data_IF_238678117280
#
_entry.id   IF_238678117280
#
_cell.length_a   1.000
_cell.length_b   1.000
_cell.length_c   1.000
_cell.angle_alpha   90.00
_cell.angle_beta   90.00
_cell.angle_gamma   90.00
#
_symmetry.space_group_name_H-M   'P 1'
#
loop_
_entity.id
_entity.type
_entity.pdbx_description
1 polymer ?
#
# COMPACT_ATOMS: atom_id res chain seq x y z
N UNK A 1 10.10 15.09 -26.62
CA UNK A 1 10.18 14.16 -25.65
C UNK A 1 9.31 13.98 -24.86
N UNK A 2 9.44 12.70 -24.08
CA UNK A 2 8.23 12.05 -23.51
C UNK A 2 8.24 13.06 -22.26
N UNK A 3 7.52 13.68 -21.81
CA UNK A 3 7.58 13.79 -19.91
C UNK A 3 7.66 12.87 -19.01
N UNK A 4 8.86 13.51 -18.79
CA UNK A 4 9.38 12.20 -17.22
C UNK A 4 9.29 13.06 -15.93
N UNK A 5 8.46 12.26 -15.27
CA UNK A 5 8.07 13.01 -13.98
C UNK A 5 8.86 13.07 -13.00
N UNK A 6 8.56 13.98 -11.78
CA UNK A 6 9.67 14.11 -10.54
C UNK A 6 9.40 12.27 -10.10
N UNK A 7 11.27 11.94 -10.17
CA UNK A 7 11.43 10.44 -9.62
C UNK A 7 10.41 10.03 -8.24
N UNK A 8 10.34 11.70 -6.94
CA UNK A 8 9.39 11.19 -5.92
C UNK A 8 7.62 10.73 -6.27
N UNK A 9 7.22 10.58 -7.74
CA UNK A 9 6.15 10.28 -7.81
C UNK A 9 6.66 8.93 -8.43
N UNK A 10 5.90 8.29 -7.65
CA UNK A 10 5.55 6.78 -8.29
C UNK A 10 4.29 6.01 -8.35
N UNK A 11 4.09 5.40 -9.42
CA UNK A 11 3.26 4.75 -10.28
C UNK A 11 2.55 3.28 -9.47
N UNK A 12 1.42 3.14 -8.81
CA UNK A 12 1.29 1.99 -7.75
C UNK A 12 0.77 1.20 -8.93
N UNK A 13 1.28 0.23 -8.04
CA UNK A 13 0.58 -0.91 -8.79
C UNK A 13 -1.10 -1.06 -9.32
N UNK A 14 -1.85 -0.25 -8.24
CA UNK A 14 -3.46 -0.02 -8.77
C UNK A 14 -3.82 0.15 -9.99
N UNK A 15 -2.86 0.91 -11.01
CA UNK A 15 -2.63 1.16 -12.66
C UNK A 15 -2.79 -0.66 -12.60
N UNK A 16 -1.75 -1.23 -12.98
CA UNK A 16 -2.18 -2.41 -13.54
C UNK A 16 -3.21 -3.54 -12.83
N UNK A 17 -3.90 -3.36 -11.84
CA UNK A 17 -5.20 -3.98 -11.11
C UNK A 17 -6.16 -3.34 -12.44
N UNK A 18 -6.60 -2.12 -12.04
CA UNK A 18 -7.61 -1.49 -12.81
C UNK A 18 -7.56 -1.70 -14.39
N UNK A 19 -6.26 -2.12 -15.03
CA UNK A 19 -6.41 -2.11 -16.44
C UNK A 19 -6.69 -3.82 -16.48
N UNK A 20 -6.16 -4.45 -15.76
CA UNK A 20 -6.43 -6.36 -15.99
C UNK A 20 -7.27 -6.64 -14.93
N UNK A 21 -7.81 -6.33 -13.89
CA UNK A 21 -8.30 -6.93 -12.79
C UNK A 21 -7.75 -7.36 -11.85
N UNK A 22 -8.29 -7.91 -10.86
CA UNK A 22 -7.86 -8.39 -9.33
C UNK A 22 -7.57 -9.38 -9.22
N UNK A 23 -6.87 -10.54 -9.14
CA UNK A 23 -5.38 -10.26 -9.04
C UNK A 23 -4.74 -9.64 -10.42
N UNK A 24 -4.00 -8.95 -11.35
CA UNK A 24 -3.64 -9.13 -12.92
C UNK A 24 -2.65 -10.40 -13.22
N UNK A 25 -2.53 -10.55 -13.72
CA UNK A 25 -1.63 -11.72 -14.27
C UNK A 25 -0.20 -11.85 -13.96
N UNK A 26 0.09 -12.18 -13.04
CA UNK A 26 1.93 -11.70 -12.94
C UNK A 26 2.76 -12.93 -13.61
N UNK A 27 2.51 -13.18 -14.76
CA UNK A 27 3.40 -13.45 -16.16
C UNK A 27 3.59 -12.78 -16.36
N UNK A 28 2.96 -11.39 -16.47
CA UNK A 28 3.07 -10.06 -17.57
C UNK A 28 3.44 -8.86 -16.74
N UNK A 29 3.99 -9.22 -15.56
CA UNK A 29 4.61 -8.22 -14.77
C UNK A 29 5.91 -7.85 -15.70
N UNK A 30 6.60 -8.05 -16.28
CA UNK A 30 7.68 -7.35 -17.18
C UNK A 30 6.65 -6.39 -18.08
N UNK A 31 5.56 -6.82 -18.88
CA UNK A 31 5.11 -5.66 -19.96
C UNK A 31 4.12 -4.48 -18.66
N UNK A 32 3.80 -4.70 -17.57
CA UNK A 32 3.25 -3.85 -16.55
C UNK A 32 4.26 -2.50 -16.46
N UNK A 33 5.79 -3.26 -16.02
CA UNK A 33 6.92 -2.17 -15.27
C UNK A 33 6.85 -1.50 -17.25
N UNK A 34 7.05 -1.88 -18.21
CA UNK A 34 7.26 -1.32 -19.50
C UNK A 34 5.74 -0.13 -19.71
N UNK A 35 4.70 -0.65 -19.09
CA UNK A 35 3.51 0.03 -19.56
C UNK A 35 3.48 1.53 -18.84
N UNK A 36 4.02 1.17 -17.22
CA UNK A 36 3.82 1.85 -16.49
C UNK A 36 5.11 3.15 -16.43
N UNK A 37 6.42 2.75 -17.22
CA UNK A 37 7.75 3.48 -17.39
C UNK A 37 6.90 4.24 -18.36
N UNK A 38 6.39 3.68 -19.76
CA UNK A 38 6.13 4.76 -20.73
C UNK A 38 5.06 5.79 -20.73
N UNK A 39 4.47 5.68 -19.26
CA UNK A 39 3.84 6.96 -19.06
C UNK A 39 4.58 7.67 -18.93
N UNK A 40 5.90 7.65 -18.43
CA UNK A 40 6.78 8.71 -18.24
C UNK A 40 7.27 8.47 -16.27
N UNK A 41 6.58 7.27 -15.68
CA UNK A 41 6.99 7.29 -14.27
C UNK A 41 8.36 6.60 -14.23
N UNK A 42 9.79 7.09 -13.37
CA UNK A 42 11.00 6.85 -13.30
C UNK A 42 10.67 6.12 -12.12
N UNK A 43 9.97 5.55 -11.25
CA UNK A 43 9.71 5.08 -10.01
C UNK A 43 7.93 4.65 -10.22
N UNK A 44 8.11 3.09 -9.95
CA UNK A 44 6.98 2.47 -9.89
C UNK A 44 6.58 1.16 -8.98
N UNK A 45 5.29 0.99 -8.28
CA UNK A 45 5.17 -0.17 -7.19
C UNK A 45 5.07 -2.01 -8.30
N UNK A 46 5.62 -2.23 -7.67
CA UNK A 46 5.02 -4.10 -8.22
C UNK A 46 4.53 -4.81 -7.09
N UNK A 47 3.06 -5.83 -6.96
CA UNK A 47 2.61 -6.49 -5.90
C UNK A 47 3.43 -8.08 -6.16
N UNK A 48 3.12 -8.59 -5.02
CA UNK A 48 2.82 -10.46 -5.21
C UNK A 48 1.61 -10.60 -4.23
N UNK A 49 0.55 -10.91 -4.90
CA UNK A 49 -1.28 -11.00 -4.43
C UNK A 49 -0.90 -11.99 -3.90
N UNK A 50 -1.49 -12.29 -2.82
CA UNK A 50 -1.26 -13.94 -2.23
C UNK A 50 0.06 -14.93 -2.80
N UNK A 51 -0.35 -16.53 -2.62
CA UNK A 51 0.75 -17.40 -2.51
C UNK A 51 1.11 -17.24 -4.31
N UNK A 52 -0.17 -17.73 -5.29
CA UNK A 52 0.03 -18.55 -6.35
C UNK A 52 0.90 -16.81 -7.06
N UNK A 53 0.26 -15.80 -6.77
CA UNK A 53 0.92 -14.12 -7.52
C UNK A 53 2.05 -14.36 -7.02
N UNK A 54 2.65 -14.19 -5.52
CA UNK A 54 3.51 -13.88 -5.11
C UNK A 54 4.69 -15.23 -5.80
N UNK A 55 4.69 -16.34 -6.54
CA UNK A 55 5.06 -17.44 -6.32
C UNK A 55 5.90 -17.25 -7.93
N UNK A 56 4.52 -16.88 -9.02
CA UNK A 56 4.66 -16.29 -10.46
C UNK A 56 5.89 -15.36 -10.18
N UNK A 57 5.94 -14.15 -9.65
CA UNK A 57 6.49 -12.80 -9.70
C UNK A 57 8.20 -13.11 -9.01
N UNK A 58 8.21 -14.45 -7.91
CA UNK A 58 9.20 -14.64 -7.64
C UNK A 58 10.33 -15.74 -9.14
N UNK A 59 9.31 -16.29 -9.29
CA UNK A 59 9.74 -17.42 -10.96
C UNK A 59 10.16 -16.31 -11.71
N UNK A 60 9.91 -15.30 -12.44
CA UNK A 60 10.39 -14.28 -12.92
C UNK A 60 11.25 -12.93 -12.69
N UNK A 61 11.47 -13.54 -11.60
CA UNK A 61 12.60 -12.03 -10.98
C UNK A 61 13.38 -11.66 -11.77
N UNK A 62 14.09 -12.24 -12.38
CA UNK A 62 15.25 -11.73 -13.04
C UNK A 62 14.81 -10.76 -14.14
N UNK A 63 13.51 -11.43 -14.61
CA UNK A 63 13.22 -10.76 -16.33
C UNK A 63 12.61 -9.95 -15.43
N UNK A 64 11.97 -9.50 -14.79
CA UNK A 64 11.48 -8.20 -14.48
C UNK A 64 12.72 -7.28 -13.50
N UNK A 65 13.90 -7.55 -12.90
CA UNK A 65 14.61 -7.18 -12.51
C UNK A 65 14.94 -6.60 -13.71
N UNK A 66 15.36 -7.27 -14.85
CA UNK A 66 16.31 -6.52 -16.38
C UNK A 66 15.60 -5.54 -16.59
N UNK A 67 13.82 -5.41 -16.52
CA UNK A 67 13.09 -5.14 -17.29
C UNK A 67 13.39 -3.37 -16.78
N UNK A 68 13.08 -3.65 -15.45
CA UNK A 68 13.57 -2.16 -14.10
C UNK A 68 14.79 -1.46 -14.65
N UNK A 69 15.69 -2.16 -14.41
CA UNK A 69 17.17 -1.60 -14.86
C UNK A 69 17.12 -1.69 -16.95
N UNK A 70 16.80 -2.20 -17.82
CA UNK A 70 16.41 -1.30 -19.00
C UNK A 70 15.96 -0.22 -19.21
N UNK A 71 14.95 -0.23 -18.07
CA UNK A 71 14.22 1.36 -18.58
C UNK A 71 14.45 2.32 -17.60
N UNK A 72 15.40 2.03 -16.29
CA UNK A 72 16.08 2.60 -15.30
C UNK A 72 14.90 3.13 -14.10
N UNK A 73 13.82 2.62 -14.26
CA UNK A 73 12.77 2.60 -13.42
C UNK A 73 13.17 2.25 -12.03
N UNK A 74 13.11 2.99 -11.03
CA UNK A 74 12.91 2.60 -9.44
C UNK A 74 11.75 1.56 -8.53
N UNK A 75 11.74 0.77 -8.34
CA UNK A 75 10.76 0.05 -7.41
C UNK A 75 11.44 0.77 -6.20
N UNK A 76 10.53 1.73 -5.24
CA UNK A 76 11.12 2.09 -4.11
C UNK A 76 10.23 1.18 -2.46
N UNK A 77 9.14 0.48 -2.89
CA UNK A 77 8.40 -0.42 -2.63
C UNK A 77 8.19 -1.72 -2.84
N UNK A 78 8.21 -2.68 -2.85
CA UNK A 78 7.41 -4.39 -3.11
C UNK A 78 5.94 -4.46 -2.54
N UNK A 79 4.80 -4.31 -2.75
CA UNK A 79 3.84 -4.61 -1.81
C UNK A 79 3.57 -6.29 -1.86
N UNK A 80 2.84 -6.56 -0.97
CA UNK A 80 2.55 -8.00 -0.90
C UNK A 80 1.25 -8.16 0.12
N UNK A 81 0.25 -9.24 -0.47
CA UNK A 81 -1.07 -8.74 0.39
C UNK A 81 -1.33 -10.59 0.71
N UNK A 82 -1.30 -10.33 2.16
CA UNK A 82 -0.97 -11.48 2.91
C UNK A 82 -2.10 -11.49 4.33
N UNK A 83 -3.04 -11.40 4.03
CA UNK A 83 -4.01 -11.83 5.01
C UNK A 83 -4.32 -12.54 6.03
N UNK A 84 -3.60 -13.81 5.56
CA UNK A 84 -3.04 -14.71 6.77
C UNK A 84 -2.55 -14.25 7.58
N UNK A 85 -1.33 -13.33 7.71
CA UNK A 85 -0.96 -12.93 8.81
C UNK A 85 -1.36 -12.97 10.12
N UNK A 86 -2.58 -12.35 10.28
CA UNK A 86 -3.29 -11.85 11.38
C UNK A 86 -4.28 -12.67 11.51
N UNK A 87 -4.71 -13.99 10.82
CA UNK A 87 -5.47 -15.36 11.11
C UNK A 87 -5.18 -15.70 12.09
N UNK A 88 -6.29 -16.06 13.33
CA UNK A 88 -6.40 -16.99 14.47
C UNK A 88 -5.65 -18.25 13.91
N UNK A 89 -5.87 -18.68 12.92
CA UNK A 89 -5.51 -20.31 12.50
C UNK A 89 -3.79 -20.36 11.98
N UNK A 90 -2.99 -21.06 13.23
CA UNK A 90 -1.68 -20.43 13.15
C UNK A 90 -0.84 -21.41 11.77
N UNK A 91 -1.53 -22.51 11.48
CA UNK A 91 -0.54 -22.85 9.88
C UNK A 91 -1.00 -21.93 8.87
N UNK A 92 -2.48 -21.44 8.52
CA UNK A 92 -2.26 -20.43 7.43
C UNK A 92 -1.51 -18.85 7.84
N UNK A 93 -1.22 -18.49 9.18
CA UNK A 93 -0.42 -17.18 9.81
C UNK A 93 1.05 -17.66 9.54
N UNK A 94 1.29 -18.74 10.25
CA UNK A 94 2.78 -19.27 9.67
C UNK A 94 2.91 -19.74 8.70
N UNK A 95 2.05 -19.95 7.70
CA UNK A 95 2.60 -20.29 5.71
C UNK A 95 2.35 -18.78 5.32
N UNK A 96 1.44 -17.60 6.08
CA UNK A 96 1.36 -16.02 5.03
C UNK A 96 2.79 -15.45 5.67
N UNK A 97 3.77 -15.64 7.38
CA UNK A 97 4.70 -14.89 7.23
C UNK A 97 6.07 -15.42 6.45
N UNK A 98 5.78 -17.15 5.72
CA UNK A 98 7.09 -17.37 5.25
C UNK A 98 6.82 -16.79 3.45
N UNK A 99 5.91 -16.73 3.13
CA UNK A 99 5.48 -15.82 2.02
C UNK A 99 5.90 -14.59 1.93
N UNK A 100 5.56 -14.02 3.70
CA UNK A 100 6.01 -12.15 3.51
C UNK A 100 7.90 -11.92 3.68
N UNK A 101 8.62 -12.95 4.28
CA UNK A 101 9.96 -13.60 4.13
C UNK A 101 10.33 -13.72 2.43
N UNK A 102 9.37 -14.47 1.60
CA UNK A 102 9.93 -14.51 0.52
C UNK A 102 9.34 -12.92 -0.39
N UNK A 103 8.24 -12.27 0.23
CA UNK A 103 8.31 -10.64 -0.02
C UNK A 103 9.22 -9.79 -0.25
N UNK A 104 9.86 -10.17 1.02
CA UNK A 104 11.36 -8.99 1.55
C UNK A 104 12.48 -9.50 0.90
N UNK A 105 12.73 -10.68 0.51
CA UNK A 105 13.66 -11.28 -0.29
C UNK A 105 13.18 -10.67 -2.04
N UNK A 106 12.14 -10.32 -2.13
CA UNK A 106 11.93 -10.12 -3.51
C UNK A 106 11.84 -8.59 -3.37
N UNK A 107 11.83 -7.86 -2.62
CA UNK A 107 12.17 -6.18 -2.28
C UNK A 107 13.31 -5.66 -2.42
N UNK A 108 14.19 -6.89 -1.28
CA UNK A 108 15.64 -6.51 -1.62
C UNK A 108 16.12 -6.70 -3.23
N UNK A 109 15.51 -8.15 -3.62
CA UNK A 109 16.04 -8.13 -5.02
C UNK A 109 15.97 -7.30 -5.69
N UNK A 110 14.92 -6.21 -6.02
CA UNK A 110 15.02 -5.39 -6.63
C UNK A 110 15.45 -4.11 -6.65
N UNK A 111 16.09 -4.27 -4.99
CA UNK A 111 16.59 -2.87 -4.49
C UNK A 111 15.68 -1.97 -4.09
N UNK A 112 14.29 -2.64 -3.47
CA UNK A 112 13.58 -1.56 -2.28
C UNK A 112 14.06 -1.12 -1.62
N UNK A 113 13.60 -0.26 -0.71
CA UNK A 113 13.41 0.03 0.72
C UNK A 113 13.12 -0.60 1.98
N UNK A 114 11.90 -0.84 0.64
CA UNK A 114 10.38 -1.55 2.24
C UNK A 114 9.78 -2.27 1.09
N UNK A 115 8.92 -3.45 2.22
CA UNK A 115 8.05 -3.73 1.81
C UNK A 115 6.78 -3.54 2.22
N UNK A 116 5.64 -3.49 1.46
CA UNK A 116 3.74 -3.43 2.05
C UNK A 116 3.28 -4.24 2.18
N UNK A 117 3.10 -4.73 3.44
CA UNK A 117 1.26 -5.46 3.33
C UNK A 117 0.12 -4.65 4.11
N UNK A 118 -1.07 -4.99 3.72
CA UNK A 118 -2.20 -4.52 4.06
C UNK A 118 -2.07 -4.94 5.71
N UNK A 119 -2.64 -3.93 6.50
CA UNK A 119 -2.98 -3.61 7.75
C UNK A 119 -3.76 -5.24 8.11
N UNK A 120 -3.08 -5.71 9.79
CA UNK A 120 -3.58 -7.10 9.90
C UNK A 120 -5.18 -6.70 10.43
N UNK A 121 -5.88 -7.76 9.34
CA UNK A 121 -7.49 -7.70 9.48
C UNK A 121 -7.82 -8.42 11.09
N UNK A 122 -9.13 -7.72 10.89
CA UNK A 122 -9.68 -8.55 12.48
C UNK A 122 -10.07 -9.85 12.27
N UNK A 123 -10.02 -10.66 12.98
CA UNK A 123 -10.63 -12.47 13.24
C UNK A 123 -11.82 -12.67 12.32
N UNK A 124 -12.37 -11.74 11.33
CA UNK A 124 -13.24 -12.04 11.21
C UNK A 124 -13.58 -13.57 10.19
N UNK A 125 -15.06 -14.24 10.31
CA UNK A 125 -15.28 -15.28 9.54
C UNK A 125 -16.00 -14.80 8.59
N UNK A 126 -15.53 -14.26 7.20
CA UNK A 126 -15.74 -14.27 6.34
C UNK A 126 -16.84 -15.01 5.29
N UNK A 127 -17.65 -15.03 4.46
CA UNK A 127 -18.45 -15.95 3.86
C UNK A 127 -16.91 -16.90 3.05
N UNK A 128 -17.32 -18.18 2.59
CA UNK A 128 -16.49 -19.08 2.11
C UNK A 128 -15.88 -18.62 0.51
N UNK A 129 -17.16 -18.10 -0.04
CA UNK A 129 -17.11 -17.42 -1.58
C UNK A 129 -16.48 -15.78 -1.48
N UNK A 130 -15.88 -15.50 -0.12
CA UNK A 130 -15.72 -14.60 -0.41
C UNK A 130 -14.14 -13.99 -0.87
N UNK A 131 -13.90 -13.44 -2.10
CA UNK A 131 -12.23 -13.28 -2.46
C UNK A 131 -11.65 -12.38 -1.97
N UNK A 132 -10.31 -12.74 -1.46
CA UNK A 132 -9.76 -11.80 -0.80
C UNK A 132 -9.67 -10.49 -1.46
N UNK A 133 -10.16 -9.39 -0.96
CA UNK A 133 -10.19 -7.96 -1.19
C UNK A 133 -9.52 -7.08 -0.87
N UNK A 134 -9.29 -5.78 -1.48
CA UNK A 134 -8.23 -4.61 -0.67
C UNK A 134 -8.98 -4.16 0.33
N UNK A 135 -10.29 -3.99 0.00
CA UNK A 135 -11.28 -2.88 0.90
C UNK A 135 -12.39 -4.15 0.78
N UNK A 136 -13.15 -4.13 2.28
CA UNK A 136 -14.31 -4.84 2.33
C UNK A 136 -15.40 -3.19 2.71
N UNK A 137 -16.76 -3.76 2.12
CA UNK A 137 -17.71 -2.80 2.20
C UNK A 137 -18.47 -3.02 3.33
N UNK A 138 -18.52 -1.38 4.30
CA UNK A 138 -19.33 -1.17 5.47
C UNK A 138 -20.20 -2.19 5.78
N UNK A 139 -20.96 -2.82 4.51
CA UNK A 139 -22.43 -4.03 5.38
C UNK A 139 -21.80 -5.19 5.06
N UNK A 140 -20.70 -5.69 4.67
CA UNK A 140 -19.76 -7.07 4.56
C UNK A 140 -19.05 -7.33 6.60
N UNK A 141 -18.46 -6.06 6.28
CA UNK A 141 -17.82 -5.55 7.46
C UNK A 141 -19.02 -5.77 8.81
N UNK A 142 -20.22 -4.86 8.70
CA UNK A 142 -21.18 -5.53 9.90
C UNK A 142 -21.82 -6.74 9.97
N UNK A 143 -21.66 -7.57 8.82
CA UNK A 143 -22.17 -8.55 9.19
C UNK A 143 -21.49 -9.98 9.19
N UNK A 144 -19.75 -9.96 9.28
CA UNK A 144 -19.13 -10.97 9.67
C UNK A 144 -19.12 -11.08 10.41
N UNK A 145 -19.07 -12.69 11.11
CA UNK A 145 -19.09 -13.46 12.11
C UNK A 145 -17.58 -13.57 12.65
N UNK A 146 -18.09 -13.39 14.20
CA UNK A 146 -16.54 -13.34 15.22
C UNK A 146 -15.96 -15.02 15.22
N UNK A 147 -14.96 -15.86 15.16
CA UNK A 147 -15.00 -17.11 15.79
C UNK A 147 -15.60 -17.66 16.90
N UNK A 148 -16.23 -18.34 17.27
CA UNK A 148 -16.78 -18.87 18.59
C UNK A 148 -15.64 -18.82 19.69
N UNK A 149 -15.79 -18.40 20.65
CA UNK A 149 -14.73 -18.34 21.62
C UNK A 149 -13.42 -17.80 21.44
N UNK A 150 -13.51 -16.65 20.43
CA UNK A 150 -12.38 -15.90 19.98
C UNK A 150 -11.66 -15.07 21.67
N UNK A 151 -10.69 -15.45 22.13
CA UNK A 151 -10.24 -14.51 23.42
C UNK A 151 -9.54 -12.95 22.65
N UNK A 152 -9.73 -12.14 22.95
CA UNK A 152 -9.20 -10.95 22.23
C UNK A 152 -7.83 -11.09 22.83
N UNK A 153 -6.95 -11.15 23.89
CA UNK A 153 -6.28 -10.94 24.81
C UNK A 153 -5.02 -12.22 23.98
N UNK A 154 -5.34 -13.18 24.18
CA UNK A 154 -4.91 -14.60 22.83
C UNK A 154 -4.68 -14.16 21.58
N UNK A 155 -5.59 -13.80 20.87
CA UNK A 155 -5.60 -13.08 19.50
C UNK A 155 -4.62 -12.30 19.43
N UNK A 156 -4.53 -10.99 20.50
CA UNK A 156 -4.09 -9.97 20.37
C UNK A 156 -2.40 -10.28 20.75
N UNK A 157 -2.20 -11.17 22.07
CA UNK A 157 -0.80 -11.50 22.06
C UNK A 157 0.14 -12.21 21.10
N UNK A 158 -0.72 -13.27 20.30
CA UNK A 158 -0.16 -13.79 18.67
C UNK A 158 0.03 -12.89 17.91
N UNK A 159 -0.91 -11.83 17.54
CA UNK A 159 -0.78 -11.21 16.51
C UNK A 159 0.45 -10.56 16.68
N UNK A 160 0.89 -10.08 18.05
CA UNK A 160 2.11 -8.93 18.48
C UNK A 160 3.28 -9.82 18.04
N UNK A 161 3.21 -11.54 18.11
CA UNK A 161 4.72 -11.89 17.80
C UNK A 161 4.85 -12.49 16.30
N UNK A 162 3.69 -12.16 15.64
CA UNK A 162 4.00 -12.64 14.70
C UNK A 162 4.51 -11.39 13.64
N UNK A 163 4.20 -9.96 14.20
CA UNK A 163 4.01 -8.80 13.33
C UNK A 163 5.85 -8.68 13.76
N UNK A 164 5.75 -9.18 15.19
CA UNK A 164 7.10 -8.83 15.58
C UNK A 164 8.52 -9.72 14.72
N UNK A 165 7.94 -10.70 14.08
CA UNK A 165 8.46 -11.58 12.99
C UNK A 165 8.57 -11.21 12.14
N UNK A 166 7.63 -10.47 11.41
CA UNK A 166 7.48 -9.78 9.72
C UNK A 166 8.30 -8.68 10.07
N UNK A 167 8.67 -7.72 10.91
CA UNK A 167 9.27 -6.83 11.20
C UNK A 167 10.21 -7.51 11.14
N UNK A 168 11.06 -8.11 12.02
CA UNK A 168 12.40 -8.70 11.88
C UNK A 168 12.95 -9.39 10.44
N UNK A 169 12.06 -10.16 9.96
CA UNK A 169 12.29 -10.70 8.26
C UNK A 169 12.25 -9.30 7.37
N UNK A 170 11.48 -8.08 7.02
CA UNK A 170 12.07 -7.03 6.86
C UNK A 170 13.65 -5.99 7.26
N UNK A 171 13.81 -6.06 8.37
CA UNK A 171 15.38 -5.82 8.89
C UNK A 171 16.46 -6.95 8.39
N UNK A 172 16.09 -8.05 8.58
CA UNK A 172 17.05 -8.93 8.17
C UNK A 172 17.34 -8.56 6.43
N UNK A 173 16.82 -8.04 5.79
CA UNK A 173 16.66 -7.40 4.66
C UNK A 173 17.54 -6.39 4.34
N UNK A 174 17.09 -5.84 5.26
CA UNK A 174 17.73 -3.93 5.04
C UNK A 174 16.17 -3.39 4.75
N UNK A 175 14.87 -3.50 5.32
CA UNK A 175 14.24 -3.13 4.19
C UNK A 175 13.45 -2.72 5.51
N UNK A 176 12.46 -1.25 5.83
CA UNK A 176 10.74 -0.88 6.20
C UNK A 176 9.94 -1.93 5.59
N UNK A 177 9.45 -2.25 6.73
CA UNK A 177 7.79 -2.68 6.80
C UNK A 177 6.97 -1.97 6.94
N UNK A 178 6.02 -1.52 5.81
CA UNK A 178 5.04 -0.51 5.55
C UNK A 178 3.65 -1.25 5.87
N UNK A 179 3.00 -0.53 6.75
CA UNK A 179 1.40 -1.16 6.84
C UNK A 179 0.82 -0.11 6.03
N UNK A 180 -0.09 -1.05 5.16
CA UNK A 180 -1.22 -0.41 4.55
C UNK A 180 -3.06 -0.04 5.16
N UNK A 181 -3.09 1.00 5.53
CA UNK A 181 -4.89 1.41 6.25
C UNK A 181 -5.77 0.87 5.34
N UNK A 182 -5.89 -0.78 5.42
CA UNK A 182 -7.02 -1.23 4.53
C UNK A 182 -8.32 -0.97 5.44
N UNK A 183 -9.23 -0.83 5.13
CA UNK A 183 -11.25 -0.66 5.59
C UNK A 183 -10.97 -1.79 6.42
N UNK A 184 -11.25 -1.27 7.21
CA UNK A 184 -11.31 -2.87 8.52
C UNK A 184 -10.12 -3.84 8.92
N UNK A 185 -9.41 -2.93 8.80
CA UNK A 185 -7.62 -3.41 9.56
C UNK A 185 -8.26 -2.70 11.16
N UNK A 186 -6.86 -3.83 11.67
CA UNK A 186 -6.85 -2.99 12.84
C UNK A 186 -5.84 -1.74 12.67
N UNK A 187 -5.51 -1.51 11.75
CA UNK A 187 -4.59 -0.07 11.92
C UNK A 187 -4.67 0.93 10.34
N UNK A 188 -6.69 0.69 10.16
CA UNK A 188 -6.94 1.51 9.41
C UNK A 188 -7.30 2.91 9.39
N UNK A 189 -6.74 3.45 10.64
CA UNK A 189 -6.26 4.53 11.16
C UNK A 189 -4.50 4.88 11.33
N UNK A 190 -4.40 6.15 11.58
CA UNK A 190 -3.20 6.66 12.43
C UNK A 190 -3.33 6.38 13.58
N UNK A 191 -4.28 6.52 14.41
CA UNK A 191 -4.13 5.97 15.83
C UNK A 191 -3.63 4.23 15.76
N UNK A 192 -4.90 3.70 14.54
CA UNK A 192 -4.63 2.21 15.09
C UNK A 192 -3.18 1.58 14.80
N UNK A 193 -2.39 1.91 14.19
CA UNK A 193 -1.04 1.89 13.20
C UNK A 193 0.03 2.40 14.57
N UNK A 194 -0.34 3.96 15.22
CA UNK A 194 0.58 4.23 16.37
C UNK A 194 0.92 3.23 17.34
N UNK A 195 -0.53 2.80 17.95
CA UNK A 195 -0.98 1.85 19.04
C UNK A 195 -0.27 0.47 18.64
N UNK A 196 -0.11 0.27 17.64
CA UNK A 196 0.66 -1.25 17.25
C UNK A 196 2.14 -0.90 17.02
N UNK A 197 2.33 0.27 16.65
CA UNK A 197 3.98 0.28 16.66
C UNK A 197 4.62 0.62 18.06
N UNK A 198 3.86 0.88 18.64
CA UNK A 198 4.01 1.67 20.60
C UNK A 198 4.17 0.06 20.90
N UNK A 199 3.72 -1.01 20.72
CA UNK A 199 3.31 -2.06 21.27
C UNK A 199 4.88 -2.98 20.68
N UNK A 200 4.85 -2.85 19.44
CA UNK A 200 6.23 -3.31 18.97
C UNK A 200 7.16 -2.85 18.99
N UNK A 201 7.49 -1.45 19.34
CA UNK A 201 9.15 -1.08 19.44
C UNK A 201 9.90 -1.29 18.06
N UNK A 202 9.38 -1.39 16.86
CA UNK A 202 10.13 -1.74 15.82
C UNK A 202 10.26 -0.15 14.83
N UNK A 203 11.93 0.29 14.70
CA UNK A 203 11.74 1.43 14.25
C UNK A 203 11.47 1.46 12.37
N UNK A 204 11.27 -0.06 11.86
CA UNK A 204 11.33 -0.30 10.96
C UNK A 204 10.36 -0.52 10.02
N UNK A 205 9.15 -0.67 11.14
CA UNK A 205 7.64 -0.45 11.06
C UNK A 205 7.03 1.07 11.02
N UNK A 206 7.35 1.20 9.43
CA UNK A 206 6.43 2.54 9.08
C UNK A 206 4.53 2.35 8.54
N UNK A 207 4.06 3.84 8.38
CA UNK A 207 3.23 3.65 8.27
C UNK A 207 2.75 4.09 6.27
N UNK A 208 2.36 3.20 5.68
CA UNK A 208 2.09 3.97 3.83
C UNK A 208 0.53 4.93 4.24
N UNK A 209 0.65 6.31 4.32
CA UNK A 209 -0.38 6.59 4.37
C UNK A 209 -1.32 6.76 3.37
N UNK A 210 -2.06 6.27 3.57
CA UNK A 210 -3.37 5.97 2.28
C UNK A 210 -4.26 7.26 1.90
N UNK A 211 -4.33 8.42 1.68
CA UNK A 211 -5.29 9.51 1.26
C UNK A 211 -6.59 9.31 1.42
N UNK A 212 -7.30 8.45 0.72
CA UNK A 212 -8.49 8.01 0.16
C UNK A 212 -8.69 6.90 1.34
N UNK A 213 -8.51 6.23 1.77
CA UNK A 213 -8.89 5.54 2.75
C UNK A 213 -9.03 5.76 4.27
N UNK A 214 -8.38 6.90 4.50
CA UNK A 214 -7.78 7.75 6.11
C UNK A 214 -9.39 8.89 5.84
N UNK A 215 -9.51 9.39 4.78
CA UNK A 215 -10.11 10.56 4.48
C UNK A 215 -11.77 9.81 4.46
N UNK A 216 -11.78 8.38 3.78
CA UNK A 216 -13.03 7.65 3.87
C UNK A 216 -13.10 7.03 5.99
N UNK A 217 -12.35 6.99 6.26
CA UNK A 217 -12.40 6.51 7.85
C UNK A 217 -12.67 8.04 8.87
N UNK A 218 -13.13 9.11 7.82
CA UNK A 218 -13.04 10.66 8.76
C UNK A 218 -11.52 10.57 9.62
N UNK A 219 -11.02 10.26 9.19
CA UNK A 219 -9.49 10.68 9.86
C UNK A 219 -9.02 12.40 9.64
N UNK A 220 -8.80 12.99 10.16
CA UNK A 220 -8.63 14.66 9.45
C UNK A 220 -6.99 13.80 8.91
N UNK A 221 -6.79 14.02 7.92
CA UNK A 221 -5.69 13.86 7.42
C UNK A 221 -4.05 14.65 7.88
N UNK A 222 -4.41 16.23 7.67
CA UNK A 222 -3.29 16.47 8.82
C UNK A 222 -2.52 16.46 10.01
N UNK A 223 -3.79 16.38 10.39
CA UNK A 223 -3.59 15.40 12.04
C UNK A 223 -2.40 14.04 11.97
N UNK A 224 -3.34 13.42 10.82
CA UNK A 224 -2.52 12.45 10.54
C UNK A 224 -1.00 12.12 10.30
N UNK A 225 -1.16 13.33 9.43
CA UNK A 225 0.47 13.90 9.07
C UNK A 225 1.31 14.10 10.31
N UNK A 226 0.74 14.99 10.96
CA UNK A 226 1.57 15.77 12.06
C UNK A 226 1.53 14.35 13.13
N UNK A 227 0.71 13.52 13.30
CA UNK A 227 1.24 12.60 14.33
C UNK A 227 2.52 11.82 13.89
N UNK A 228 2.42 11.58 12.92
CA UNK A 228 3.31 10.77 11.76
C UNK A 228 5.20 11.36 11.87
N UNK A 229 4.88 12.39 11.65
CA UNK A 229 5.90 13.72 11.60
C UNK A 229 7.12 12.96 10.49
N UNK A 230 8.33 13.23 11.39
CA UNK A 230 9.62 12.60 10.14
C UNK A 230 9.47 11.01 10.05
N UNK A 231 8.55 10.38 10.80
CA UNK A 231 8.56 8.63 10.99
C UNK A 231 7.55 8.42 9.22
N UNK A 232 7.10 9.42 8.52
CA UNK A 232 6.06 9.08 7.10
C UNK A 232 7.15 9.52 6.24
N UNK A 233 7.41 8.30 5.14
CA UNK A 233 8.40 8.62 4.07
C UNK A 233 7.73 8.12 2.50
N UNK A 234 6.13 7.14 2.97
CA UNK A 234 5.89 6.94 1.73
C UNK A 234 3.66 7.32 2.10
N UNK A 235 3.36 7.61 1.09
CA UNK A 235 2.30 8.24 0.92
C UNK A 235 1.60 7.56 -0.70
N UNK A 236 0.29 6.91 -0.53
CA UNK A 236 -0.55 6.24 -1.44
C UNK A 236 -1.78 7.63 -1.35
N UNK A 237 -1.99 8.27 -2.90
CA UNK A 237 -2.17 9.29 -3.32
C UNK A 237 -3.37 9.38 -4.27
N UNK A 238 -4.07 9.31 -3.51
CA UNK A 238 -5.69 9.54 -4.31
C UNK A 238 -7.11 10.48 -3.47
N UNK A 239 -7.70 10.76 -4.73
CA UNK A 239 -8.97 11.47 -4.05
C UNK A 239 -10.18 10.95 -3.51
N UNK A 240 -10.95 11.35 -2.70
CA UNK A 240 -12.27 10.61 -2.21
C UNK A 240 -13.26 12.10 -1.87
N UNK A 241 -14.99 11.77 -2.13
CA UNK A 241 -15.95 12.78 -1.34
C UNK A 241 -15.77 11.97 -0.12
N UNK A 242 -15.08 11.15 0.97
CA UNK A 242 -15.32 10.32 1.70
C UNK A 242 -16.67 9.76 2.53
N UNK A 243 -17.21 9.74 1.16
CA UNK A 243 -18.76 8.72 1.69
C UNK A 243 -18.48 7.53 1.53
N UNK A 244 -17.22 6.95 0.26
CA UNK A 244 -17.24 5.49 0.25
C UNK A 244 -15.81 5.88 -0.08
N UNK A 245 -14.93 4.54 -0.66
CA UNK A 245 -13.99 4.66 -0.61
C UNK A 245 -13.77 4.49 -2.20
N UNK A 246 -13.34 5.50 -2.79
CA UNK A 246 -13.30 5.83 -4.21
C UNK A 246 -11.83 5.72 -4.85
N UNK A 247 -10.40 6.15 -4.39
CA UNK A 247 -9.70 6.56 -5.55
C UNK A 247 -9.46 7.17 -6.19
N UNK A 248 -10.15 8.40 -7.28
CA UNK A 248 -10.26 9.38 -7.41
C UNK A 248 -9.06 10.21 -8.06
N UNK A 249 -8.71 10.22 -8.95
CA UNK A 249 -8.02 10.93 -9.52
C UNK A 249 -7.98 12.40 -8.16
N UNK A 250 -6.15 12.93 -7.95
CA UNK A 250 -6.48 14.13 -7.28
C UNK A 250 -7.07 15.24 -8.07
N UNK A 251 -7.50 15.94 -7.04
CA UNK A 251 -8.79 17.19 -7.69
C UNK A 251 -9.73 16.81 -8.02
N UNK A 252 -10.06 15.27 -8.14
CA UNK A 252 -11.03 15.79 -8.64
C UNK A 252 -12.22 14.99 -7.00
N UNK A 253 -12.17 14.84 -5.66
CA UNK A 253 -12.82 14.65 -4.40
C UNK A 253 -12.59 16.18 -3.64
N UNK A 254 -12.76 15.65 -2.54
CA UNK A 254 -13.28 16.65 -1.94
C UNK A 254 -12.02 17.25 -0.70
N UNK A 255 -10.87 16.85 -1.27
CA UNK A 255 -9.71 16.57 -0.43
C UNK A 255 -9.19 17.71 0.05
N UNK A 256 -9.06 18.71 1.17
CA UNK A 256 -8.13 19.26 1.02
C UNK A 256 -6.49 19.37 0.51
N UNK A 257 -6.05 19.41 -0.44
CA UNK A 257 -5.15 19.16 -1.07
C UNK A 257 -3.85 20.47 -0.42
N UNK A 258 -4.29 21.88 -0.46
CA UNK A 258 -3.84 22.96 0.23
C UNK A 258 -3.25 22.90 1.88
N UNK A 259 -3.91 22.17 2.43
CA UNK A 259 -3.76 21.82 3.65
C UNK A 259 -2.87 20.63 3.73
N UNK A 260 -3.23 19.54 2.97
CA UNK A 260 -2.34 18.53 2.70
C UNK A 260 -0.85 19.28 2.98
N UNK A 261 -0.96 19.38 1.48
CA UNK A 261 0.65 20.18 1.31
C UNK A 261 1.50 20.89 1.74
N UNK A 262 0.39 21.52 2.92
CA UNK A 262 1.00 22.80 3.94
C UNK A 262 1.59 22.53 4.79
N UNK A 263 1.03 21.04 5.01
CA UNK A 263 1.42 20.09 6.39
C UNK A 263 2.53 19.22 5.84
N UNK A 264 2.24 18.57 4.56
CA UNK A 264 4.25 17.89 4.30
C UNK A 264 4.76 18.78 4.26
N UNK A 265 5.46 20.00 4.03
CA UNK A 265 5.97 20.91 3.97
C UNK A 265 6.38 21.41 5.68
N UNK A 266 5.43 21.68 6.57
CA UNK A 266 5.65 21.45 7.93
C UNK A 266 6.26 20.74 8.50
N UNK A 267 6.09 19.24 8.37
CA UNK A 267 7.06 18.09 8.76
C UNK A 267 8.23 18.13 8.18
N UNK A 268 8.53 18.12 7.44
CA UNK A 268 9.64 18.21 6.58
C UNK A 268 9.37 17.19 5.95
N UNK A 269 8.29 16.49 4.99
CA UNK A 269 8.25 15.30 4.30
C UNK A 269 9.44 15.09 3.00
N UNK A 270 10.00 14.29 3.16
CA UNK A 270 11.19 13.93 1.96
C UNK A 270 11.20 12.77 1.63
N UNK A 271 10.00 11.97 1.31
CA UNK A 271 9.51 10.43 0.85
C UNK A 271 9.25 10.46 -0.56
N UNK A 272 8.14 9.32 -1.12
CA UNK A 272 7.51 9.32 -2.14
C UNK A 272 5.96 9.25 -2.15
N UNK A 273 5.01 10.32 -2.91
CA UNK A 273 4.10 10.13 -3.39
C UNK A 273 3.94 9.22 -4.70
N UNK A 274 3.04 7.88 -3.73
CA UNK A 274 2.57 7.03 -5.12
C UNK A 274 1.01 7.21 -5.61
N UNK A 275 1.18 7.13 -7.03
CA UNK A 275 -0.34 7.22 -7.08
C UNK A 275 -1.08 5.97 -7.21
N UNK A 276 -2.42 6.03 -6.43
CA UNK A 276 -2.81 4.76 -5.58
C UNK A 276 -4.40 5.36 -6.63
N UNK A 277 -4.93 5.44 -7.59
CA UNK A 277 -5.89 5.42 -8.38
C UNK A 277 -6.40 4.53 -9.01
N UNK A 278 -7.63 4.64 -8.95
CA UNK A 278 -8.11 3.29 -9.75
C UNK A 278 -8.96 2.23 -8.79
N UNK A 279 -9.27 0.97 -9.24
CA UNK A 279 -9.86 -0.05 -8.78
C UNK A 279 -11.60 0.16 -9.32
N UNK A 280 -11.82 -1.01 -8.86
CA UNK A 280 -13.52 -0.92 -9.28
C UNK A 280 -14.22 -0.39 -8.69
N UNK A 281 -14.26 0.56 -7.89
CA UNK A 281 -14.48 1.29 -6.77
C UNK A 281 -14.19 3.04 -7.18
N UNK A 282 -13.58 3.18 -8.41
CA UNK A 282 -13.38 4.49 -9.05
C UNK A 282 -13.94 4.97 -9.83
N UNK A 283 -14.53 3.89 -10.60
CA UNK A 283 -15.48 4.44 -11.79
C UNK A 283 -14.19 5.12 -13.02
N UNK A 284 -13.17 5.21 -12.52
CA UNK A 284 -12.00 5.90 -13.71
C UNK A 284 -12.04 5.39 -15.04
N UNK A 285 -12.96 6.29 -16.13
CA UNK A 285 -12.90 5.69 -17.78
C UNK A 285 -11.41 5.39 -18.36
N UNK A 286 -10.60 6.57 -17.91
CA UNK A 286 -9.00 6.49 -18.89
C UNK A 286 -7.79 6.12 -17.53
N UNK A 287 -7.51 4.87 -17.15
CA UNK A 287 -6.69 5.14 -16.12
C UNK A 287 -5.60 5.80 -16.35
N UNK A 288 -4.97 6.00 -17.76
CA UNK A 288 -3.59 6.46 -18.12
C UNK A 288 -3.84 7.81 -17.85
N UNK A 289 -4.91 8.48 -18.43
CA UNK A 289 -5.27 9.99 -18.01
C UNK A 289 -5.19 10.18 -16.81
N UNK A 290 -6.15 9.61 -15.83
CA UNK A 290 -6.22 9.72 -14.83
C UNK A 290 -4.65 9.82 -13.55
N UNK A 291 -3.69 8.98 -14.05
CA UNK A 291 -2.00 9.11 -13.53
C UNK A 291 -1.81 10.35 -14.38
N UNK A 292 -1.76 10.54 -15.09
CA UNK A 292 -1.04 11.59 -16.01
C UNK A 292 -1.72 12.52 -15.56
N UNK A 293 -3.21 12.93 -14.81
CA UNK A 293 -3.43 14.09 -14.86
C UNK A 293 -3.19 14.04 -13.18
N UNK A 294 -2.79 13.05 -12.37
CA UNK A 294 -2.88 13.41 -10.92
C UNK A 294 -1.08 13.42 -10.69
N UNK A 295 -0.32 13.02 -11.19
CA UNK A 295 0.96 13.16 -11.45
C UNK A 295 1.42 14.55 -12.11
N UNK A 296 0.37 15.51 -12.60
CA UNK A 296 0.84 16.78 -12.97
C UNK A 296 0.45 17.91 -12.11
N UNK A 297 -0.41 16.75 -11.62
CA UNK A 297 -1.25 18.01 -10.09
C UNK A 297 0.29 17.69 -9.01
N UNK A 298 0.51 16.34 -9.02
CA UNK A 298 1.72 16.18 -7.80
C UNK A 298 2.83 17.34 -8.25
N UNK A 299 3.24 17.46 -9.39
CA UNK A 299 4.07 18.39 -9.78
C UNK A 299 3.60 19.76 -9.63
N UNK A 300 2.62 20.51 -9.92
CA UNK A 300 2.39 21.33 -9.38
C UNK A 300 2.08 21.70 -8.12
N UNK A 301 1.51 20.49 -6.92
CA UNK A 301 1.85 21.34 -5.37
C UNK A 301 3.33 21.06 -5.19
N UNK A 302 4.34 20.03 -5.10
CA UNK A 302 5.29 19.82 -4.92
C UNK A 302 6.14 20.88 -5.25
N UNK A 303 5.75 22.05 -6.27
CA UNK A 303 6.31 23.10 -6.83
C UNK A 303 6.05 23.98 -5.65
N UNK A 304 4.42 24.53 -5.82
CA UNK A 304 4.19 25.28 -5.16
C UNK A 304 4.19 25.57 -3.52
N UNK A 305 4.82 24.36 -3.04
CA UNK A 305 5.31 24.19 -1.13
C UNK A 305 5.96 23.96 -0.95
N UNK A 306 6.92 23.63 -2.33
CA UNK A 306 8.67 23.54 -2.23
C UNK A 306 8.45 21.91 -1.22
N UNK A 307 8.21 20.98 -1.71
CA UNK A 307 8.49 19.67 -0.93
C UNK A 307 9.68 19.09 -0.64
N UNK A 308 10.45 19.00 -1.97
CA UNK A 308 11.97 18.25 -1.84
C UNK A 308 13.24 19.51 -2.51
#
# INVERSE_FOLDING_TARGET
MRNVFDRHITCAFLYSITRYGYPPDAEHMVTYVHEMADLGFQSIELEGIGEAHLKTVYKHRKEIKQALEDRGVALPVFCTVLPGIASPQGEFAQKSLDLFKTGCELGAYFGARGVLDNGPLVPYEFPADMPIHRHYSPDVLRNVRLPQRLSWKVYWDNLLSRMDTACKFAADYGLNYYMHPCVGSLTDTTNGYLLLKEELGWENLKFNFDTSNLYYMHENLSLGLLKLGKDLDYIHISDSYGQRIEHQAAGNGTIDWDLFFGTLKQIGFSGELSIDVGGDESHVADIDEAYLQTARFLEEKIAAYEIY
#
